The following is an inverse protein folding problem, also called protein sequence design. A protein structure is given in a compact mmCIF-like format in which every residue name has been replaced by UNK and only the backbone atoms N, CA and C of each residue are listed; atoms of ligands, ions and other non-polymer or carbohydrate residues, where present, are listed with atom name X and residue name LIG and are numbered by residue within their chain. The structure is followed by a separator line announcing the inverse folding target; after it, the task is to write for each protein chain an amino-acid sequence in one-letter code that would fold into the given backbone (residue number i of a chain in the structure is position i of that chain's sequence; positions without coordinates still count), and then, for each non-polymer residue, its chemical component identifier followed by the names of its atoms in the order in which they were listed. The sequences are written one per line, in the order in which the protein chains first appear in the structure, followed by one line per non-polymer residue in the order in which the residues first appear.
data_IF_806433274905
#
_entry.id   IF_806433274905
#
_cell.length_a   1.000
_cell.length_b   1.000
_cell.length_c   1.000
_cell.angle_alpha   90.00
_cell.angle_beta   90.00
_cell.angle_gamma   90.00
#
_symmetry.space_group_name_H-M   'P 1'
#
loop_
_entity.id
_entity.type
_entity.pdbx_description
1 polymer ?
#
# COMPACT_ATOMS: atom_id res chain seq x y z
N UNK A 1 -2.08 -13.68 -4.37
CA UNK A 1 -1.20 -13.14 -3.48
C UNK A 1 -0.96 -12.66 -1.93
N UNK A 2 -0.31 -13.70 -1.55
CA UNK A 2 -0.11 -13.58 0.22
C UNK A 2 -0.07 -12.39 0.86
N UNK A 3 -0.27 -11.97 1.58
CA UNK A 3 -0.04 -10.95 2.57
C UNK A 3 1.62 -10.38 2.78
N UNK A 4 2.51 -11.46 2.60
CA UNK A 4 4.16 -11.38 2.66
C UNK A 4 4.62 -10.54 1.24
N UNK A 5 3.79 -11.59 0.75
CA UNK A 5 3.98 -10.98 -1.11
C UNK A 5 4.03 -9.23 -1.70
N UNK A 6 2.33 -9.23 -0.47
CA UNK A 6 2.02 -7.45 -0.92
C UNK A 6 3.09 -6.64 -0.08
N UNK A 7 3.53 -7.22 0.80
CA UNK A 7 4.08 -6.41 1.45
C UNK A 7 5.48 -6.57 0.63
N UNK A 8 6.56 -7.52 0.30
CA UNK A 8 7.42 -7.21 -0.57
C UNK A 8 7.54 -6.23 -1.35
N UNK A 9 6.48 -6.44 -2.10
CA UNK A 9 6.15 -5.77 -3.37
C UNK A 9 6.03 -3.90 -3.41
N UNK A 10 5.08 -4.09 -1.79
CA UNK A 10 4.92 -2.68 -1.71
C UNK A 10 6.52 -1.91 -0.91
N UNK A 11 7.21 -3.06 0.00
CA UNK A 11 8.44 -2.52 0.29
C UNK A 11 9.67 -1.80 -0.62
N UNK A 12 9.71 -2.92 -1.64
CA UNK A 12 10.52 -2.49 -2.99
C UNK A 12 9.97 -1.39 -3.67
N UNK A 13 8.91 -1.16 -4.01
CA UNK A 13 8.18 -0.11 -4.83
C UNK A 13 8.90 1.06 -3.96
N UNK A 14 8.14 1.13 -2.47
CA UNK A 14 8.27 2.73 -1.95
C UNK A 14 10.01 2.50 -1.74
N UNK A 15 10.88 1.55 -1.67
CA UNK A 15 12.11 1.65 -1.53
C UNK A 15 12.77 2.71 -3.30
N UNK A 16 12.33 1.83 -4.31
CA UNK A 16 12.50 2.75 -5.72
C UNK A 16 11.64 3.96 -5.56
N UNK A 17 10.72 4.53 -5.25
CA UNK A 17 10.40 5.85 -5.09
C UNK A 17 10.95 6.23 -4.19
N UNK A 18 12.37 6.44 -3.55
CA UNK A 18 12.63 6.80 -2.63
C UNK A 18 11.88 6.99 -1.17
N UNK A 19 10.74 6.58 -0.73
CA UNK A 19 9.92 6.66 0.32
C UNK A 19 10.56 6.40 1.40
N UNK A 20 10.98 6.66 2.45
CA UNK A 20 11.19 5.69 3.73
C UNK A 20 9.70 5.44 5.15
N UNK A 21 10.16 4.71 5.16
CA UNK A 21 8.82 4.26 6.34
C UNK A 21 9.23 4.01 7.48
N UNK A 22 8.41 3.99 8.79
CA UNK A 22 8.69 3.55 10.27
C UNK A 22 8.35 2.37 9.97
N UNK A 23 7.07 2.01 9.67
CA UNK A 23 6.17 0.74 9.88
C UNK A 23 5.36 0.30 8.33
N UNK A 24 6.14 -1.20 8.19
CA UNK A 24 4.70 -1.75 7.03
C UNK A 24 3.91 -2.63 7.71
N UNK A 25 2.73 -2.52 7.76
CA UNK A 25 1.77 -3.26 8.56
C UNK A 25 0.99 -3.79 6.76
N UNK A 26 0.38 -5.27 6.70
CA UNK A 26 -0.65 -5.11 5.74
C UNK A 26 -1.72 -6.44 6.10
N UNK A 27 -2.81 -6.29 5.74
CA UNK A 27 -3.83 -6.68 6.56
C UNK A 27 -4.93 -7.57 5.06
N UNK A 28 -5.48 -8.58 5.70
CA UNK A 28 -6.32 -9.58 4.82
C UNK A 28 -7.28 -9.22 4.95
N UNK A 29 -8.17 -8.38 4.32
CA UNK A 29 -10.03 -7.73 4.81
C UNK A 29 -10.85 -9.17 3.92
N UNK A 30 -11.29 -10.19 4.53
CA UNK A 30 -12.40 -11.35 3.54
C UNK A 30 -13.81 -10.68 3.48
N UNK A 31 -14.30 -10.23 1.95
CA UNK A 31 -15.31 -9.75 1.93
C UNK A 31 -16.65 -11.14 1.33
N UNK A 32 -15.94 -12.09 1.90
CA UNK A 32 -17.04 -13.64 1.39
C UNK A 32 -18.43 -13.42 2.09
N UNK A 33 -18.64 -12.24 3.35
CA UNK A 33 -20.38 -12.75 3.54
C UNK A 33 -20.79 -11.64 2.69
N UNK A 34 -20.18 -10.55 1.40
CA UNK A 34 -21.04 -10.24 1.06
C UNK A 34 -20.57 -10.47 -0.60
N UNK A 35 -20.45 -12.06 -0.79
CA UNK A 35 -20.18 -12.25 -1.99
C UNK A 35 -19.07 -12.06 -2.93
N UNK A 36 -18.16 -10.82 -2.27
CA UNK A 36 -16.83 -10.63 -2.68
C UNK A 36 -15.65 -11.71 -2.30
N UNK A 37 -14.52 -11.55 -2.84
CA UNK A 37 -13.02 -12.34 -2.96
C UNK A 37 -12.80 -11.32 -1.44
N UNK A 38 -11.50 -12.35 -1.45
CA UNK A 38 -10.68 -11.35 -0.09
C UNK A 38 -9.41 -10.55 -0.86
N UNK A 39 -9.64 -9.36 -0.38
CA UNK A 39 -8.35 -8.47 -0.37
C UNK A 39 -6.84 -7.99 0.36
N UNK A 40 -6.66 -7.29 0.20
CA UNK A 40 -5.05 -7.46 0.64
C UNK A 40 -4.92 -5.84 1.17
N UNK A 41 -4.70 -5.10 2.34
CA UNK A 41 -4.58 -3.89 2.42
C UNK A 41 -2.71 -3.92 3.06
N UNK A 42 -2.12 -2.70 2.62
CA UNK A 42 -0.86 -2.53 2.86
C UNK A 42 -1.05 -1.47 3.32
N UNK A 43 -0.62 -1.09 4.30
CA UNK A 43 -0.87 0.17 5.18
C UNK A 43 0.84 1.01 5.92
N UNK A 44 1.25 1.71 5.22
CA UNK A 44 2.31 2.25 5.48
C UNK A 44 2.23 3.59 6.88
N UNK A 45 3.10 3.07 7.85
CA UNK A 45 2.79 4.13 9.08
C UNK A 45 4.40 4.86 9.02
N UNK A 46 3.85 6.16 9.55
CA UNK A 46 5.15 7.24 9.50
C UNK A 46 5.78 7.17 7.85
N UNK A 47 5.33 7.55 6.63
CA UNK A 47 6.00 7.29 5.75
C UNK A 47 6.59 8.63 5.60
N UNK A 48 7.83 9.15 5.46
CA UNK A 48 8.64 9.99 4.93
C UNK A 48 8.38 10.86 3.54
N UNK A 49 7.98 11.39 3.27
CA UNK A 49 7.42 11.87 2.03
C UNK A 49 8.61 12.39 1.82
N UNK A 50 9.62 12.22 0.10
CA UNK A 50 10.78 12.98 -0.14
C UNK A 50 10.16 13.36 -1.53
N UNK A 51 10.59 14.31 -2.02
CA UNK A 51 10.78 15.27 -3.30
C UNK A 51 10.23 14.44 -4.60
N UNK A 52 9.96 12.84 -4.42
CA UNK A 52 10.21 12.51 -5.54
C UNK A 52 8.70 11.81 -5.61
N UNK A 53 7.67 11.43 -4.00
CA UNK A 53 6.79 11.28 -3.40
C UNK A 53 5.82 12.29 -2.77
N UNK A 54 5.20 13.20 -3.32
CA UNK A 54 4.83 14.28 -1.80
C UNK A 54 3.70 13.81 -0.88
N UNK A 55 2.92 12.98 -1.86
CA UNK A 55 1.86 12.45 -0.71
C UNK A 55 1.58 10.60 -1.68
N UNK A 56 0.80 10.37 -0.74
CA UNK A 56 0.00 8.73 -1.11
C UNK A 56 -0.45 8.82 -2.89
N UNK A 57 -1.13 9.63 -3.42
CA UNK A 57 -1.26 9.96 -4.22
C UNK A 57 -0.60 10.23 -5.36
N UNK A 58 0.69 10.96 -5.10
CA UNK A 58 2.01 10.57 -6.04
C UNK A 58 2.52 8.88 -5.85
N UNK A 59 2.62 8.70 -4.81
CA UNK A 59 3.05 7.54 -4.72
C UNK A 59 2.19 6.14 -5.51
N UNK A 60 0.73 6.24 -5.51
CA UNK A 60 -0.10 5.32 -5.75
C UNK A 60 0.30 5.95 -7.21
N UNK A 61 -0.18 7.25 -8.37
CA UNK A 61 0.18 7.30 -10.05
C UNK A 61 1.45 7.37 -10.30
N UNK A 62 2.72 6.88 -9.75
CA UNK A 62 4.05 6.51 -9.79
C UNK A 62 4.53 5.16 -9.75
N UNK A 63 4.70 4.54 -8.48
CA UNK A 63 5.18 3.23 -8.16
C UNK A 63 4.61 2.35 -8.04
N UNK A 64 2.95 2.61 -7.79
CA UNK A 64 1.86 1.35 -7.58
C UNK A 64 0.78 1.46 -8.84
N UNK A 65 0.68 2.55 -9.87
CA UNK A 65 -0.19 2.50 -10.99
C UNK A 65 -0.14 1.17 -11.65
N UNK A 66 0.37 0.26 -11.73
CA UNK A 66 0.44 -0.68 -12.25
C UNK A 66 -0.11 -1.96 -11.54
N UNK A 67 0.08 -1.25 -10.28
CA UNK A 67 -0.83 -2.51 -9.40
C UNK A 67 -2.18 -2.60 -9.73
N UNK A 68 -2.58 -3.66 -9.98
CA UNK A 68 -3.95 -4.04 -10.07
C UNK A 68 -4.93 -3.77 -8.73
N UNK A 69 -6.12 -3.77 -9.11
CA UNK A 69 -7.34 -3.33 -7.88
C UNK A 69 -7.53 -4.24 -7.07
N UNK A 70 -7.58 -4.10 -5.87
CA UNK A 70 -7.95 -5.30 -4.55
C UNK A 70 -8.89 -6.47 -5.52
N UNK A 71 -9.85 -6.40 -5.97
CA UNK A 71 -10.84 -7.00 -6.83
C UNK A 71 -10.39 -7.68 -7.83
N UNK A 72 -9.37 -7.31 -8.12
CA UNK A 72 -8.82 -7.77 -9.74
C UNK A 72 -7.36 -8.98 -9.40
N UNK A 73 -7.68 -9.04 -8.18
CA UNK A 73 -6.59 -10.01 -7.19
C UNK A 73 -4.85 -8.89 -6.95
N UNK A 74 -5.32 -7.74 -6.94
CA UNK A 74 -3.82 -7.01 -6.41
C UNK A 74 -4.34 -6.27 -5.39
N UNK A 75 -3.46 -5.18 -4.38
CA UNK A 75 -3.06 -5.26 -3.02
C UNK A 75 -3.70 -3.85 -3.17
N UNK A 76 -4.25 -2.84 -2.13
CA UNK A 76 -4.33 -1.43 -1.57
C UNK A 76 -3.31 -1.20 -0.71
N UNK A 77 -2.99 0.18 -0.81
CA UNK A 77 -2.11 0.86 -0.21
C UNK A 77 -2.57 2.13 0.44
N UNK A 78 -2.76 1.79 1.91
CA UNK A 78 -2.97 2.93 2.76
C UNK A 78 -1.85 3.73 3.35
N UNK A 79 -2.19 5.10 3.93
CA UNK A 79 -1.01 5.39 4.63
C UNK A 79 -1.84 5.59 6.40
N UNK A 80 -0.80 5.61 7.39
CA UNK A 80 -1.18 6.41 9.05
C UNK A 80 -0.09 7.21 8.57
N UNK A 81 -0.74 8.16 7.71
CA UNK A 81 -0.64 9.64 7.86
C UNK A 81 -1.43 9.99 9.58
N UNK A 82 -0.53 9.86 10.55
CA UNK A 82 -0.95 10.18 12.12
C UNK A 82 -1.10 11.81 11.72
N UNK A 83 -2.28 12.07 12.53
CA UNK A 83 -2.45 13.35 11.51
C UNK A 83 -1.42 14.77 12.75
N UNK A 84 -0.36 15.45 12.08
CA UNK A 84 -0.14 16.48 12.65
C UNK A 84 -1.14 17.76 12.71
N UNK A 85 -1.88 17.04 13.48
CA UNK A 85 -2.31 18.63 14.17
C UNK A 85 -1.88 19.82 14.62
#
# INVERSE_FOLDING_TARGET
MTVNECKKDAARRLASAGVSYGKLTAKTVSFAGFGYGSCVFVKICGPVWSNVAKNLGDLKRGAFADVPKPSAGGYAIETDEGGFA
#
